data_IF_668526601976
#
_entry.id   IF_668526601976
#
_cell.length_a   1.000
_cell.length_b   1.000
_cell.length_c   1.000
_cell.angle_alpha   90.00
_cell.angle_beta   90.00
_cell.angle_gamma   90.00
#
_symmetry.space_group_name_H-M   'P 1'
#
loop_
_entity.id
_entity.type
_entity.pdbx_description
1 polymer ?
#
# COMPACT_ATOMS: atom_id res chain seq x y z
N UNK A 1 11.55 4.98 18.89
CA UNK A 1 12.62 4.26 19.24
C UNK A 1 13.05 2.56 18.15
N UNK A 2 13.92 3.05 17.84
CA UNK A 2 14.35 2.11 16.60
C UNK A 2 14.94 1.04 16.77
N UNK A 3 14.54 -0.16 15.77
CA UNK A 3 15.48 -1.74 16.32
C UNK A 3 16.73 -1.32 15.85
N UNK A 4 17.84 -1.75 16.93
CA UNK A 4 19.52 -1.75 16.47
C UNK A 4 19.12 -2.40 15.12
N UNK A 5 19.79 -2.21 14.05
CA UNK A 5 19.62 -2.99 12.71
C UNK A 5 21.04 -3.80 13.17
N UNK A 6 20.39 -5.56 13.09
CA UNK A 6 21.90 -6.24 13.29
C UNK A 6 22.23 -6.18 11.88
N UNK A 7 23.56 -5.43 11.53
CA UNK A 7 23.70 -5.31 9.97
C UNK A 7 24.44 -6.67 9.40
N UNK A 8 24.78 -7.71 10.52
CA UNK A 8 25.39 -9.06 9.73
C UNK A 8 24.34 -9.26 8.72
N UNK A 9 24.98 -9.12 7.36
CA UNK A 9 24.82 -9.62 5.77
C UNK A 9 25.26 -10.99 5.68
N UNK A 10 25.71 -11.46 6.52
CA UNK A 10 25.95 -13.05 7.03
C UNK A 10 25.37 -13.32 8.53
N UNK A 11 24.01 -13.99 8.09
CA UNK A 11 23.33 -15.10 8.93
C UNK A 11 24.08 -15.99 9.69
N UNK A 12 24.20 -16.12 10.59
CA UNK A 12 24.96 -17.55 11.24
C UNK A 12 24.20 -18.91 10.68
N UNK A 13 24.80 -19.77 9.98
CA UNK A 13 24.80 -20.85 9.41
C UNK A 13 22.92 -21.45 10.34
N UNK A 14 22.70 -20.83 11.50
CA UNK A 14 21.99 -21.68 12.36
C UNK A 14 20.73 -21.07 11.70
N UNK A 15 20.99 -20.02 11.36
CA UNK A 15 19.40 -18.99 11.74
C UNK A 15 19.10 -19.78 9.97
N UNK A 16 19.94 -19.69 8.69
CA UNK A 16 19.48 -20.40 7.79
C UNK A 16 18.63 -21.43 8.10
N UNK A 17 19.57 -22.80 8.51
CA UNK A 17 18.81 -23.99 8.79
C UNK A 17 16.96 -23.03 9.42
N UNK A 18 17.04 -22.66 10.36
CA UNK A 18 15.85 -22.37 11.34
C UNK A 18 14.86 -21.48 10.25
N UNK A 19 14.95 -20.82 9.18
CA UNK A 19 14.17 -20.66 8.06
C UNK A 19 13.87 -21.68 7.11
N UNK A 20 14.83 -22.55 6.76
CA UNK A 20 14.57 -23.50 6.02
C UNK A 20 13.36 -24.48 6.97
N UNK A 21 13.91 -25.31 7.77
CA UNK A 21 13.20 -25.43 8.91
C UNK A 21 11.19 -24.91 8.98
N UNK A 22 10.94 -23.84 8.52
CA UNK A 22 9.60 -22.99 8.80
C UNK A 22 9.39 -23.58 7.54
N UNK A 23 9.76 -24.63 5.87
CA UNK A 23 9.12 -24.95 4.90
C UNK A 23 8.85 -26.52 5.51
N UNK A 24 8.90 -27.19 6.47
CA UNK A 24 9.15 -28.39 6.89
C UNK A 24 6.99 -28.54 7.29
N UNK A 25 6.84 -27.27 7.92
CA UNK A 25 5.23 -27.34 8.22
C UNK A 25 4.23 -27.09 7.35
N UNK A 26 3.20 -27.31 7.67
CA UNK A 26 1.98 -27.03 6.56
C UNK A 26 1.88 -25.54 5.66
N UNK A 27 2.30 -25.31 4.44
CA UNK A 27 2.42 -23.95 4.01
C UNK A 27 1.09 -23.44 3.85
N UNK A 28 -0.13 -23.99 3.33
CA UNK A 28 -1.61 -22.48 4.03
C UNK A 28 -1.75 -22.81 5.31
N UNK A 29 -2.00 -22.01 5.85
CA UNK A 29 -2.95 -21.59 7.08
C UNK A 29 -4.46 -23.09 6.65
N UNK A 30 -4.49 -23.47 8.13
CA UNK A 30 -5.71 -24.43 7.84
C UNK A 30 -7.13 -24.22 7.27
N UNK A 31 -7.64 -25.05 6.28
CA UNK A 31 -8.63 -24.00 5.49
C UNK A 31 -9.61 -23.86 6.15
N UNK A 32 -9.97 -23.71 7.60
CA UNK A 32 -10.73 -23.88 8.46
C UNK A 32 -10.51 -22.54 9.27
N UNK A 33 -9.81 -22.00 9.05
CA UNK A 33 -9.42 -20.71 9.37
C UNK A 33 -9.53 -19.62 8.09
N UNK A 34 -8.82 -20.31 6.85
CA UNK A 34 -9.32 -19.51 5.91
C UNK A 34 -10.65 -19.41 5.50
N UNK A 35 -11.40 -19.96 5.48
CA UNK A 35 -12.81 -20.37 5.00
C UNK A 35 -13.89 -19.34 6.24
N UNK A 36 -13.51 -19.47 7.47
CA UNK A 36 -14.24 -18.93 8.38
C UNK A 36 -13.93 -17.24 9.13
N UNK A 37 -12.96 -17.07 8.51
CA UNK A 37 -12.03 -15.73 8.76
C UNK A 37 -11.44 -14.87 8.13
N UNK A 38 -10.99 -15.55 7.24
CA UNK A 38 -10.22 -14.69 6.18
C UNK A 38 -11.11 -14.24 5.02
N UNK A 39 -11.82 -15.20 4.59
CA UNK A 39 -12.58 -14.87 3.33
C UNK A 39 -13.64 -14.29 3.45
N UNK A 40 -14.59 -13.87 4.75
CA UNK A 40 -15.55 -13.23 5.31
C UNK A 40 -15.18 -12.30 5.87
N UNK A 41 -13.94 -11.64 6.17
CA UNK A 41 -13.06 -10.38 5.83
C UNK A 41 -12.91 -9.94 4.60
N UNK A 42 -12.48 -10.70 3.79
CA UNK A 42 -12.51 -10.17 1.88
C UNK A 42 -13.75 -9.53 1.47
N UNK A 43 -14.58 -10.12 1.95
CA UNK A 43 -15.82 -10.32 1.37
C UNK A 43 -16.26 -8.47 1.93
N UNK A 44 -16.82 -8.61 3.39
CA UNK A 44 -17.08 -7.99 4.61
C UNK A 44 -16.31 -6.20 3.71
N UNK A 45 -14.92 -6.79 3.92
CA UNK A 45 -14.12 -5.20 3.48
C UNK A 45 -14.69 -4.81 1.91
N UNK A 46 -14.35 -6.08 1.19
CA UNK A 46 -15.50 -5.00 -0.17
C UNK A 46 -16.49 -4.76 -0.32
N UNK A 47 -17.43 -5.18 0.35
CA UNK A 47 -18.65 -4.50 0.88
C UNK A 47 -18.98 -3.55 1.49
N UNK A 48 -18.36 -3.19 2.39
CA UNK A 48 -18.23 -1.54 2.80
C UNK A 48 -17.58 -0.71 2.33
N UNK A 49 -16.20 -1.43 1.63
CA UNK A 49 -16.05 -0.04 0.69
C UNK A 49 -16.37 0.12 -0.76
N UNK A 50 -17.33 -1.02 -1.63
CA UNK A 50 -18.55 -0.26 -1.92
C UNK A 50 -20.07 0.66 -1.39
N UNK A 51 -19.80 0.17 -0.65
CA UNK A 51 -21.39 0.76 -0.07
C UNK A 51 -20.53 2.66 0.37
N UNK A 52 -19.44 2.82 0.95
CA UNK A 52 -18.92 4.01 0.84
C UNK A 52 -18.47 4.37 -0.53
N UNK A 53 -18.24 3.83 -1.81
CA UNK A 53 -18.22 4.67 -2.63
C UNK A 53 -19.54 4.69 -3.39
N UNK A 54 -20.74 4.78 -2.84
CA UNK A 54 -21.97 4.45 -2.91
C UNK A 54 -22.50 6.23 -2.40
N UNK A 55 -21.85 5.94 -1.22
CA UNK A 55 -22.16 7.38 -0.52
C UNK A 55 -21.85 8.32 -0.72
N UNK A 56 -20.60 7.93 -0.94
CA UNK A 56 -19.08 9.15 -1.90
C UNK A 56 -19.72 9.77 -3.34
N UNK A 57 -20.52 8.87 -4.12
CA UNK A 57 -21.20 8.97 -5.38
C UNK A 57 -22.59 9.94 -4.72
N UNK A 58 -23.27 10.11 -4.22
CA UNK A 58 -24.12 10.86 -3.52
C UNK A 58 -23.52 12.08 -2.95
N UNK A 59 -22.66 12.37 -2.05
CA UNK A 59 -22.05 13.79 -1.99
C UNK A 59 -21.23 14.31 -3.26
N UNK A 60 -20.52 13.19 -4.13
CA UNK A 60 -19.83 13.90 -5.48
C UNK A 60 -21.20 14.74 -5.76
N UNK A 61 -21.91 14.47 -5.71
CA UNK A 61 -23.21 15.06 -6.78
C UNK A 61 -24.00 16.15 -5.80
N UNK A 62 -23.30 16.33 -5.14
CA UNK A 62 -23.90 17.73 -4.28
C UNK A 62 -22.08 19.17 -4.03
N UNK A 63 -21.34 18.19 -3.82
CA UNK A 63 -20.16 18.97 -4.17
C UNK A 63 -19.76 19.58 -5.07
N UNK A 64 -19.79 19.06 -6.40
CA UNK A 64 -19.38 19.15 -7.69
C UNK A 64 -20.55 19.91 -8.57
N UNK A 65 -20.42 21.17 -9.20
CA UNK A 65 -21.61 21.29 -9.82
C UNK A 65 -22.45 20.84 -10.77
N UNK A 66 -23.70 20.62 -10.83
CA UNK A 66 -24.40 20.20 -11.86
C UNK A 66 -24.30 20.04 -12.64
N UNK A 67 -23.43 20.74 -13.73
CA UNK A 67 -23.04 20.50 -15.06
C UNK A 67 -21.62 19.03 -14.83
N UNK A 68 -21.05 19.23 -14.08
CA UNK A 68 -19.84 18.01 -14.15
C UNK A 68 -20.76 16.41 -14.28
N UNK A 69 -19.72 15.88 -15.57
CA UNK A 69 -20.37 14.33 -16.16
C UNK A 69 -20.08 13.71 -14.91
N UNK A 70 -20.80 12.75 -15.06
CA UNK A 70 -20.34 11.24 -14.43
C UNK A 70 -19.57 10.93 -14.36
N UNK A 71 -18.50 10.97 -15.24
CA UNK A 71 -17.25 10.58 -14.75
C UNK A 71 -16.34 10.76 -14.02
N UNK A 72 -16.38 12.66 -13.69
CA UNK A 72 -15.65 13.32 -12.78
C UNK A 72 -16.35 12.98 -11.78
N UNK A 73 -17.24 12.88 -11.47
CA UNK A 73 -18.01 12.49 -10.03
C UNK A 73 -17.97 10.66 -9.71
N UNK A 74 -17.69 9.91 -10.55
CA UNK A 74 -17.38 8.66 -10.25
C UNK A 74 -15.97 8.87 -9.97
N UNK A 75 -14.93 9.57 -10.14
CA UNK A 75 -13.56 9.65 -9.84
C UNK A 75 -13.29 10.39 -8.73
N UNK A 76 -14.16 11.26 -8.09
CA UNK A 76 -13.97 11.73 -6.59
C UNK A 76 -14.74 10.92 -5.72
N UNK A 77 -15.48 10.30 -6.37
CA UNK A 77 -16.32 9.37 -5.36
C UNK A 77 -15.25 8.14 -5.05
N UNK A 78 -14.97 7.54 -6.06
CA UNK A 78 -13.39 6.24 -5.92
C UNK A 78 -12.32 7.09 -5.29
N UNK A 79 -11.90 8.05 -5.39
CA UNK A 79 -10.69 8.75 -4.35
C UNK A 79 -11.03 9.12 -2.83
N UNK A 80 -12.72 9.47 -2.26
CA UNK A 80 -13.07 9.58 -1.50
C UNK A 80 -13.45 8.40 -0.77
N UNK A 81 -13.64 7.06 -1.37
CA UNK A 81 -13.61 6.22 -0.92
C UNK A 81 -12.31 5.42 -0.38
N UNK A 82 -10.96 5.42 -1.20
CA UNK A 82 -10.19 5.46 -0.82
C UNK A 82 -9.21 6.55 0.36
N UNK A 83 -9.47 7.42 0.44
CA UNK A 83 -9.50 8.19 1.95
C UNK A 83 -9.75 7.21 2.91
N UNK A 84 -11.10 7.00 2.73
CA UNK A 84 -11.77 5.94 3.83
C UNK A 84 -10.69 4.68 3.90
N UNK A 85 -10.62 3.96 3.03
CA UNK A 85 -10.04 2.58 3.48
C UNK A 85 -8.21 2.40 3.54
N UNK A 86 -7.72 3.88 2.88
CA UNK A 86 -6.21 4.24 3.13
C UNK A 86 -6.26 4.47 4.54
N UNK A 87 -7.33 5.18 5.37
CA UNK A 87 -7.39 5.66 6.68
C UNK A 87 -7.60 4.76 7.66
N UNK A 88 -9.12 3.73 7.68
CA UNK A 88 -8.72 3.05 8.55
C UNK A 88 -7.30 1.85 8.38
N UNK A 89 -7.11 1.76 7.48
CA UNK A 89 -5.80 0.89 7.61
C UNK A 89 -4.33 1.42 8.17
N UNK A 90 -4.48 2.33 7.65
CA UNK A 90 -3.37 3.87 8.38
C UNK A 90 -3.81 3.62 9.62
N UNK A 91 -5.07 4.27 10.54
CA UNK A 91 -5.04 3.91 11.92
C UNK A 91 -4.66 2.57 12.49
N UNK A 92 -5.08 1.18 12.00
CA UNK A 92 -5.13 0.17 12.14
C UNK A 92 -3.55 -0.15 12.33
N UNK A 93 -2.77 -0.08 11.24
CA UNK A 93 -1.35 -0.06 11.32
C UNK A 93 -0.70 1.02 12.04
N UNK A 94 -1.29 2.31 12.48
CA UNK A 94 -0.11 2.72 13.76
C UNK A 94 -0.22 2.04 15.08
N UNK A 95 -2.05 1.60 15.06
CA UNK A 95 -2.60 1.21 16.77
C UNK A 95 -1.27 -0.50 16.44
N UNK A 96 -1.79 -0.98 15.80
CA UNK A 96 -0.57 -2.55 15.87
C UNK A 96 0.84 -2.46 15.83
N UNK A 97 1.51 -1.39 14.85
CA UNK A 97 2.73 -0.84 14.90
C UNK A 97 3.23 -0.58 16.62
N UNK A 98 2.65 0.44 16.83
CA UNK A 98 3.14 1.16 18.29
C UNK A 98 2.36 0.41 19.53
N UNK A 99 1.28 -0.20 19.31
CA UNK A 99 1.02 -0.81 20.91
C UNK A 99 0.55 -2.34 20.87
N UNK A 100 0.98 -2.54 19.63
CA UNK A 100 0.72 -4.46 20.32
C UNK A 100 1.99 -5.23 19.35
N UNK A 101 2.81 -5.02 18.57
CA UNK A 101 4.17 -5.55 18.13
C UNK A 101 4.97 -5.30 19.02
N UNK A 102 5.72 -6.45 19.36
CA UNK A 102 6.84 -7.12 20.79
C UNK A 102 8.24 -5.89 20.25
N UNK A 103 8.86 -5.38 20.85
CA UNK A 103 10.17 -4.27 20.41
C UNK A 103 11.06 -5.70 20.30
N UNK A 104 11.03 -7.08 20.09
CA UNK A 104 11.62 -7.69 19.41
C UNK A 104 11.56 -9.22 19.21
N UNK A 105 10.66 -9.08 18.13
CA UNK A 105 10.46 -10.45 18.21
C UNK A 105 11.57 -11.87 17.22
N UNK A 106 10.99 -13.00 17.89
CA UNK A 106 11.97 -13.81 17.22
C UNK A 106 11.88 -14.04 15.45
N UNK A 107 12.91 -14.67 15.00
CA UNK A 107 12.85 -15.18 13.58
C UNK A 107 11.34 -15.85 13.21
N UNK A 108 11.02 -16.78 13.87
CA UNK A 108 9.24 -17.63 13.87
C UNK A 108 8.77 -16.86 14.25
N UNK A 109 8.68 -15.74 15.31
CA UNK A 109 7.36 -15.19 15.67
C UNK A 109 7.37 -13.91 14.03
N UNK A 110 8.18 -13.39 13.23
CA UNK A 110 8.58 -12.74 12.26
C UNK A 110 7.56 -13.19 10.98
N UNK A 111 8.16 -14.36 10.79
CA UNK A 111 7.69 -15.33 9.75
C UNK A 111 6.00 -16.05 9.71
N UNK A 112 5.86 -16.35 11.33
CA UNK A 112 4.26 -17.86 11.43
C UNK A 112 4.26 -17.27 12.58
N UNK A 113 4.25 -15.98 13.16
CA UNK A 113 3.57 -15.67 14.96
C UNK A 113 2.30 -14.28 13.84
N UNK A 114 2.30 -13.66 15.29
CA UNK A 114 1.38 -12.76 14.92
C UNK A 114 -0.01 -12.76 14.02
N UNK A 115 -1.15 -13.58 14.72
CA UNK A 115 -2.20 -14.44 14.07
C UNK A 115 -2.96 -13.07 13.68
N UNK A 116 -3.43 -12.10 14.86
CA UNK A 116 -3.70 -10.64 14.94
C UNK A 116 -4.12 -10.17 14.06
N UNK A 117 -2.76 -9.90 13.26
CA UNK A 117 -2.85 -9.17 11.75
C UNK A 117 -3.39 -9.98 10.52
N UNK A 118 -3.89 -11.06 10.61
CA UNK A 118 -4.38 -11.64 9.37
C UNK A 118 -5.81 -10.28 9.08
N UNK A 119 -6.43 -10.13 9.63
CA UNK A 119 -7.55 -8.75 9.25
C UNK A 119 -7.21 -7.78 8.52
N UNK A 120 -5.63 -7.34 8.57
CA UNK A 120 -5.70 -6.18 7.73
C UNK A 120 -4.80 -6.80 6.86
N UNK A 121 -4.55 -8.12 6.20
CA UNK A 121 -3.82 -8.59 5.39
C UNK A 121 -5.38 -9.00 4.36
N UNK A 122 -6.17 -9.41 5.11
CA UNK A 122 -7.58 -9.35 4.42
C UNK A 122 -8.41 -8.57 4.30
N UNK A 123 -8.65 -7.16 4.73
CA UNK A 123 -8.89 -6.33 4.34
C UNK A 123 -8.34 -4.97 3.45
N UNK A 124 -6.96 -5.11 3.38
CA UNK A 124 -5.85 -4.91 2.18
C UNK A 124 -6.26 -6.11 1.20
N UNK A 125 -6.33 -6.98 1.13
CA UNK A 125 -6.52 -7.62 0.10
C UNK A 125 -8.48 -7.35 -1.04
N UNK A 126 -9.32 -7.61 -0.15
CA UNK A 126 -10.55 -7.04 -0.29
C UNK A 126 -10.60 -5.56 -0.62
N UNK A 127 -9.98 -4.59 -0.40
CA UNK A 127 -10.21 -3.52 -0.57
C UNK A 127 -9.43 -3.55 -2.16
N UNK A 128 -8.39 -4.05 -2.05
CA UNK A 128 -7.45 -4.03 -3.48
C UNK A 128 -8.54 -4.83 -4.60
N UNK A 129 -9.16 -5.68 -4.56
CA UNK A 129 -10.29 -5.82 -5.35
C UNK A 129 -11.42 -5.04 -5.90
N UNK A 130 -11.85 -4.51 -4.67
CA UNK A 130 -12.62 -3.40 -5.03
C UNK A 130 -12.00 -2.21 -5.74
N UNK A 131 -10.92 -1.56 -5.78
CA UNK A 131 -10.07 -0.46 -6.40
C UNK A 131 -9.57 -0.87 -8.07
N UNK A 132 -8.97 -2.18 -8.29
CA UNK A 132 -8.56 -2.51 -9.26
C UNK A 132 -9.96 -2.56 -10.35
N UNK A 133 -11.30 -3.10 -10.28
CA UNK A 133 -11.68 -2.87 -10.88
C UNK A 133 -12.63 -1.25 -11.53
N UNK A 134 -12.71 -1.02 -9.74
CA UNK A 134 -13.02 0.99 -10.04
C UNK A 134 -12.38 1.92 -11.01
N UNK A 135 -11.13 1.22 -10.22
CA UNK A 135 -9.84 2.22 -10.64
C UNK A 135 -9.98 2.51 -12.08
N UNK A 136 -9.72 0.65 -12.74
CA UNK A 136 -9.63 0.40 -13.77
C UNK A 136 -11.32 1.53 -14.98
N UNK A 137 -11.78 0.97 -14.34
CA UNK A 137 -13.48 1.59 -15.26
C UNK A 137 -13.92 2.69 -14.86
N UNK A 138 -13.48 3.49 -13.79
CA UNK A 138 -14.35 4.49 -13.18
C UNK A 138 -13.15 5.34 -12.82
N UNK A 139 -11.92 5.55 -12.53
CA UNK A 139 -10.91 6.74 -12.20
C UNK A 139 -9.86 6.65 -13.22
N UNK A 140 -9.21 5.72 -14.34
CA UNK A 140 -8.61 5.89 -15.34
C UNK A 140 -7.54 5.93 -14.07
N UNK A 141 -7.48 4.84 -13.57
CA UNK A 141 -5.93 4.82 -13.07
C UNK A 141 -4.87 4.20 -13.72
N UNK A 142 -3.31 5.51 -13.56
CA UNK A 142 -2.34 4.95 -14.11
C UNK A 142 -2.33 3.23 -14.20
N UNK A 143 -0.87 2.96 -15.65
CA UNK A 143 -0.73 1.60 -15.51
C UNK A 143 0.39 1.15 -13.90
N UNK A 144 0.70 2.25 -13.78
CA UNK A 144 1.76 1.85 -12.76
C UNK A 144 0.99 1.97 -11.23
N UNK A 145 -0.11 2.29 -11.05
CA UNK A 145 -0.97 2.22 -10.27
C UNK A 145 -1.71 0.94 -10.14
N UNK A 146 -2.22 0.20 -11.47
CA UNK A 146 -2.48 -1.09 -11.68
C UNK A 146 -1.69 -2.01 -11.42
N UNK A 147 -0.71 -1.95 -11.39
CA UNK A 147 0.57 -2.99 -11.39
C UNK A 147 0.42 -2.90 -9.91
N UNK A 148 0.72 -1.99 -9.14
CA UNK A 148 0.80 -1.66 -8.29
C UNK A 148 -0.07 -2.86 -7.18
N UNK A 149 -1.58 -2.14 -7.73
CA UNK A 149 -2.55 -2.67 -7.12
C UNK A 149 -2.55 -4.69 -7.44
N UNK A 150 -2.37 -4.64 -8.63
CA UNK A 150 -1.63 -6.46 -8.62
C UNK A 150 -0.77 -7.35 -7.31
N UNK A 151 0.37 -6.22 -7.55
CA UNK A 151 1.71 -6.43 -6.62
C UNK A 151 0.84 -6.67 -5.30
N UNK A 152 0.12 -5.33 -4.94
CA UNK A 152 -0.65 -5.83 -3.33
C UNK A 152 -1.38 -6.94 -3.07
N UNK A 153 -2.36 -7.16 -3.81
CA UNK A 153 -3.20 -8.49 -4.02
C UNK A 153 -1.87 -9.57 -4.07
N UNK A 154 -0.57 -9.53 -4.73
CA UNK A 154 -0.22 -11.08 -4.56
C UNK A 154 0.54 -10.96 -3.30
N UNK A 155 1.26 -10.17 -2.64
CA UNK A 155 1.95 -9.84 -1.50
C UNK A 155 1.01 -10.39 0.30
N UNK A 156 -0.65 -9.50 -0.47
CA UNK A 156 -1.73 -9.43 1.09
C UNK A 156 -1.93 -11.17 0.63
N UNK A 157 -2.41 -11.75 -0.63
CA UNK A 157 -2.46 -13.18 -0.36
C UNK A 157 -1.45 -14.33 0.38
N UNK A 158 -0.34 -14.00 0.23
CA UNK A 158 0.80 -14.52 1.12
C UNK A 158 0.88 -14.47 1.91
N UNK A 159 0.76 -12.72 2.74
CA UNK A 159 0.68 -12.56 4.07
C UNK A 159 -0.81 -13.39 5.45
N UNK A 160 -1.34 -13.23 4.00
CA UNK A 160 -2.99 -13.69 4.66
C UNK A 160 -3.15 -15.39 4.73
N UNK A 161 -2.74 -15.99 4.05
CA UNK A 161 -3.18 -17.29 3.44
C UNK A 161 -2.44 -18.43 3.85
N UNK A 162 -0.75 -18.11 4.33
CA UNK A 162 -0.06 -18.88 4.41
C UNK A 162 0.80 -19.42 5.62
N UNK A 163 1.46 -19.86 5.94
CA UNK A 163 1.70 -20.50 7.56
C UNK A 163 3.34 -19.56 7.68
N UNK A 164 3.82 -18.92 6.73
CA UNK A 164 4.67 -18.15 6.92
C UNK A 164 4.86 -17.09 6.03
N UNK A 165 3.57 -16.64 5.97
CA UNK A 165 3.45 -15.47 5.46
C UNK A 165 3.74 -13.59 6.36
N UNK A 166 5.28 -13.57 6.89
CA UNK A 166 5.54 -12.21 7.31
C UNK A 166 4.83 -11.58 8.07
N UNK A 167 4.15 -12.07 8.99
CA UNK A 167 3.14 -11.44 9.62
C UNK A 167 3.80 -9.98 10.62
N UNK A 168 4.72 -9.78 11.21
CA UNK A 168 5.28 -8.73 11.72
C UNK A 168 5.72 -7.70 10.87
N UNK A 169 5.62 -7.91 9.63
CA UNK A 169 5.54 -6.61 8.70
C UNK A 169 4.61 -6.30 8.38
N UNK A 170 3.35 -6.94 8.20
CA UNK A 170 2.15 -6.53 7.83
C UNK A 170 1.28 -5.17 8.42
N UNK A 171 1.08 -4.70 9.73
CA UNK A 171 1.49 -3.15 10.33
C UNK A 171 2.04 -2.60 9.54
N UNK A 172 3.29 -2.37 9.64
CA UNK A 172 3.48 -1.21 8.34
C UNK A 172 3.77 -1.72 7.15
N UNK A 173 3.63 -2.65 6.33
CA UNK A 173 3.45 -2.59 4.70
C UNK A 173 2.20 -2.40 4.14
N UNK A 174 0.95 -3.08 5.27
CA UNK A 174 -0.62 -2.61 4.88
C UNK A 174 -1.43 -1.30 5.91
N UNK A 175 -0.44 -1.42 6.41
CA UNK A 175 -1.21 0.31 7.48
C UNK A 175 -0.11 1.19 7.40
N UNK A 176 1.25 1.58 8.34
CA UNK A 176 1.76 2.52 8.04
C UNK A 176 2.03 3.27 7.26
N UNK A 177 2.24 2.44 5.95
CA UNK A 177 2.18 3.21 3.96
C UNK A 177 1.16 4.02 4.26
N UNK A 178 0.03 3.44 4.10
CA UNK A 178 -1.14 4.11 3.62
C UNK A 178 -1.48 5.47 4.83
N UNK A 179 -0.15 5.91 5.41
CA UNK A 179 -0.79 7.04 6.36
C UNK A 179 -0.23 8.60 5.06
N UNK A 180 0.61 7.84 4.42
CA UNK A 180 0.76 8.84 3.34
C UNK A 180 -0.19 8.54 2.26
N UNK A 181 -0.50 7.48 1.41
CA UNK A 181 -1.75 7.90 0.92
C UNK A 181 -2.94 8.35 1.13
N UNK A 182 -3.55 8.61 2.29
CA UNK A 182 -4.15 9.77 2.81
C UNK A 182 -4.16 11.05 1.92
N UNK A 183 -3.20 11.69 2.42
CA UNK A 183 -2.79 12.97 1.91
C UNK A 183 -2.73 13.13 0.06
N UNK A 184 -1.88 11.60 -0.30
CA UNK A 184 -1.87 11.91 -1.94
C UNK A 184 -2.84 11.91 -2.51
N UNK A 185 -4.06 10.87 -1.92
CA UNK A 185 -5.42 10.98 -2.54
C UNK A 185 -6.17 12.29 -2.52
N UNK A 186 -6.28 13.16 -1.36
CA UNK A 186 -6.57 14.43 -1.13
C UNK A 186 -5.81 15.13 -2.04
N UNK A 187 -4.77 15.41 -2.32
CA UNK A 187 -3.90 16.14 -3.47
C UNK A 187 -4.30 16.08 -4.60
N UNK A 188 -4.61 14.87 -5.22
CA UNK A 188 -5.23 14.57 -5.85
C UNK A 188 -6.35 15.03 -6.21
N UNK A 189 -7.52 14.88 -5.61
CA UNK A 189 -8.58 15.85 -5.61
C UNK A 189 -8.17 16.77 -5.62
N UNK A 190 -7.59 17.49 -5.05
CA UNK A 190 -6.99 19.07 -5.39
C UNK A 190 -6.70 19.22 -7.02
N UNK A 191 -5.91 18.48 -7.02
CA UNK A 191 -5.40 18.47 -8.66
C UNK A 191 -6.46 18.43 -9.84
N UNK A 192 -7.42 17.97 -9.88
CA UNK A 192 -8.28 17.20 -10.18
C UNK A 192 -9.92 18.33 -10.10
N UNK A 193 -9.40 19.48 -9.39
CA UNK A 193 -10.82 20.30 -8.88
C UNK A 193 -9.67 21.62 -8.91
N UNK A 194 -9.64 21.96 -10.01
CA UNK A 194 -8.45 23.68 -9.56
C UNK A 194 -9.54 24.44 -8.74
N UNK A 195 -11.10 24.71 -8.88
CA UNK A 195 -11.25 26.14 -8.47
C UNK A 195 -11.24 25.45 -6.66
N UNK A 196 -11.37 24.25 -6.71
CA UNK A 196 -11.21 23.83 -4.93
C UNK A 196 -9.45 24.37 -4.44
N UNK A 197 -8.40 24.37 -5.50
CA UNK A 197 -7.08 24.89 -4.81
C UNK A 197 -7.48 26.31 -4.74
N UNK A 198 -7.84 27.15 -5.87
CA UNK A 198 -8.32 28.54 -5.69
C UNK A 198 -9.08 29.16 -4.17
N UNK A 199 -10.35 28.26 -3.96
CA UNK A 199 -10.81 28.25 -2.32
C UNK A 199 -9.87 28.23 -1.09
N UNK A 200 -9.14 27.13 -1.38
CA UNK A 200 -8.53 26.64 -0.20
C UNK A 200 -6.93 26.55 -0.64
N UNK A 201 -5.97 27.71 -0.98
CA UNK A 201 -4.66 27.19 -1.19
C UNK A 201 -3.65 26.76 -0.02
N UNK A 202 -4.53 27.24 1.24
CA UNK A 202 -3.55 26.86 2.38
C UNK A 202 -3.75 25.54 2.84
N UNK A 203 -5.36 25.20 2.32
CA UNK A 203 -5.24 23.65 2.85
C UNK A 203 -5.08 22.62 1.77
N UNK A 204 -4.27 22.69 0.07
CA UNK A 204 -3.87 22.57 -0.71
C UNK A 204 -2.36 22.13 -0.56
N UNK A 205 -1.36 23.42 0.19
CA UNK A 205 -0.43 23.37 0.63
C UNK A 205 0.15 22.85 1.78
N UNK A 206 -0.54 22.89 3.05
CA UNK A 206 -0.43 21.80 3.77
C UNK A 206 -0.39 20.11 3.86
N UNK A 207 -1.25 19.37 2.92
CA UNK A 207 -1.48 18.46 1.88
C UNK A 207 -0.69 18.19 1.41
N UNK A 208 -0.21 18.86 0.55
CA UNK A 208 1.18 18.62 -0.43
C UNK A 208 2.43 18.19 0.32
N UNK A 209 2.35 19.01 1.20
CA UNK A 209 3.74 19.21 2.28
C UNK A 209 3.52 17.93 3.26
N UNK A 210 2.19 17.58 3.70
CA UNK A 210 2.05 16.47 4.70
C UNK A 210 2.11 14.90 3.96
N UNK A 211 2.32 15.27 2.54
CA UNK A 211 2.35 13.98 1.70
C UNK A 211 3.87 13.74 1.38
N UNK A 212 4.69 14.82 1.26
CA UNK A 212 5.97 14.84 1.01
C UNK A 212 6.73 14.33 2.08
N UNK A 213 6.36 15.23 3.27
CA UNK A 213 7.52 14.54 4.09
C UNK A 213 6.98 13.13 4.56
N UNK A 214 5.30 12.82 4.62
CA UNK A 214 4.94 11.43 5.04
C UNK A 214 5.71 10.28 4.23
N UNK A 215 5.76 10.55 3.10
CA UNK A 215 6.17 9.49 1.90
C UNK A 215 7.63 9.45 2.28
N UNK A 216 8.28 10.63 2.17
CA UNK A 216 9.89 10.49 2.13
C UNK A 216 10.28 10.07 3.78
N UNK A 217 9.51 10.08 4.51
CA UNK A 217 9.95 9.38 5.99
C UNK A 217 9.22 7.71 5.86
N UNK A 218 8.20 7.44 5.28
CA UNK A 218 7.70 6.18 6.11
C UNK A 218 8.00 5.43 4.54
N UNK A 219 8.03 5.64 3.62
CA UNK A 219 8.06 4.11 2.19
C UNK A 219 9.50 5.23 1.87
N UNK A 220 10.41 5.70 2.16
CA UNK A 220 11.95 5.96 2.03
C UNK A 220 12.82 5.39 3.39
N UNK A 221 12.54 6.54 4.24
CA UNK A 221 14.09 5.94 5.09
C UNK A 221 13.09 4.50 5.85
N UNK A 222 12.08 4.69 6.09
CA UNK A 222 11.85 3.54 7.37
C UNK A 222 11.59 2.06 6.58
N UNK A 223 11.02 2.12 5.35
CA UNK A 223 10.74 0.70 4.48
C UNK A 223 11.93 0.80 4.18
N UNK A 224 13.28 1.49 3.65
CA UNK A 224 14.78 0.69 3.03
C UNK A 224 15.05 -0.46 4.05
N UNK A 225 15.49 -0.08 5.63
CA UNK A 225 15.47 -1.47 6.40
C UNK A 225 14.95 -2.36 6.37
N UNK A 226 13.42 -2.40 6.41
CA UNK A 226 12.30 -3.40 6.47
C UNK A 226 12.28 -3.97 5.00
N UNK A 227 12.36 -3.47 4.18
CA UNK A 227 12.05 -4.24 2.84
C UNK A 227 13.23 -4.97 2.52
N UNK A 228 14.60 -4.28 3.20
CA UNK A 228 15.79 -5.17 3.16
C UNK A 228 15.86 -6.16 3.46
N UNK A 229 15.56 -6.60 4.97
CA UNK A 229 15.60 -7.57 5.32
C UNK A 229 13.98 -8.67 5.33
N UNK A 230 12.94 -8.34 5.06
CA UNK A 230 11.58 -8.78 4.48
C UNK A 230 12.22 -9.87 3.09
N UNK A 231 12.82 -9.37 2.11
CA UNK A 231 13.30 -9.81 0.87
C UNK A 231 13.98 -10.53 0.91
N UNK A 232 15.05 -10.24 1.65
CA UNK A 232 16.43 -11.10 1.80
C UNK A 232 15.78 -12.29 2.41
N UNK A 233 14.77 -12.40 3.60
CA UNK A 233 14.23 -13.61 4.04
C UNK A 233 12.98 -14.30 3.24
N UNK A 234 12.53 -13.88 2.61
CA UNK A 234 11.70 -14.33 1.35
C UNK A 234 12.46 -14.87 0.75
N UNK A 235 13.48 -14.34 0.12
CA UNK A 235 14.78 -14.56 -0.99
C UNK A 235 14.97 -16.37 -0.59
N UNK A 236 15.22 -16.55 1.33
CA UNK A 236 15.79 -18.18 1.47
C UNK A 236 15.12 -18.63 1.37
N UNK A 237 13.70 -18.08 2.47
CA UNK A 237 12.40 -19.22 2.49
C UNK A 237 11.90 -20.07 1.17
N UNK A 238 12.01 -19.40 0.28
CA UNK A 238 11.94 -19.72 -1.27
C UNK A 238 12.58 -20.52 -1.97
N UNK A 239 13.60 -20.29 -1.82
CA UNK A 239 14.93 -20.70 -2.82
C UNK A 239 15.41 -22.53 -1.86
N UNK A 240 15.03 -22.31 -0.62
CA UNK A 240 15.40 -23.42 0.01
C UNK A 240 14.20 -24.34 -0.06
N UNK A 241 12.78 -24.43 -0.48
CA UNK A 241 11.71 -25.78 -0.94
C UNK A 241 11.64 -25.84 -2.04
N UNK A 242 12.21 -27.42 -2.14
CA UNK A 242 11.91 -28.18 -3.50
C UNK A 242 10.52 -28.63 -4.04
N UNK A 243 9.84 -27.65 -3.85
CA UNK A 243 8.51 -27.87 -4.09
C UNK A 243 7.78 -27.01 -5.56
N UNK A 244 8.40 -27.39 -6.58
CA UNK A 244 8.25 -26.21 -7.93
C UNK A 244 7.13 -25.47 -7.74
N UNK A 245 5.59 -25.69 -7.22
CA UNK A 245 4.51 -25.01 -7.21
C UNK A 245 4.56 -23.59 -5.93
N UNK A 246 5.56 -24.30 -5.05
CA UNK A 246 5.42 -23.37 -3.71
C UNK A 246 6.85 -22.15 -4.68
N UNK A 247 7.46 -23.06 -5.18
CA UNK A 247 8.84 -21.97 -5.34
C UNK A 247 8.10 -21.13 -6.63
N UNK A 248 7.04 -21.29 -7.66
CA UNK A 248 6.35 -20.68 -8.48
C UNK A 248 5.74 -19.41 -7.68
N UNK A 249 5.01 -19.87 -7.06
CA UNK A 249 4.17 -18.75 -6.43
C UNK A 249 4.71 -17.42 -5.55
N UNK A 250 5.83 -18.51 -4.72
CA UNK A 250 6.44 -17.30 -3.98
C UNK A 250 7.59 -16.82 -5.28
N UNK A 251 8.20 -16.98 -5.99
CA UNK A 251 9.18 -16.13 -6.80
C UNK A 251 8.05 -14.86 -7.52
N UNK A 252 6.79 -14.91 -7.39
CA UNK A 252 5.31 -14.06 -7.54
C UNK A 252 5.90 -13.32 -6.94
N UNK A 253 5.36 -13.85 -5.21
CA UNK A 253 5.47 -12.98 -4.30
C UNK A 253 6.91 -11.90 -4.32
N UNK A 254 7.77 -12.54 -4.16
CA UNK A 254 9.47 -11.59 -4.30
C UNK A 254 9.38 -11.06 -5.55
N UNK A 255 9.18 -11.36 -6.88
CA UNK A 255 8.53 -10.00 -7.35
C UNK A 255 8.08 -9.14 -7.76
N UNK A 256 6.62 -9.25 -6.73
CA UNK A 256 5.62 -8.00 -6.46
C UNK A 256 6.03 -6.92 -5.78
N UNK A 257 6.98 -7.92 -4.94
CA UNK A 257 7.76 -7.21 -3.52
C UNK A 257 8.88 -6.22 -3.97
N UNK A 258 9.72 -6.59 -4.88
CA UNK A 258 10.30 -6.00 -5.61
C UNK A 258 10.00 -5.05 -6.26
N UNK A 259 8.63 -5.10 -7.58
CA UNK A 259 8.03 -4.01 -7.76
C UNK A 259 7.70 -2.96 -7.10
N UNK A 260 7.32 -3.64 -6.06
CA UNK A 260 6.56 -2.29 -4.28
C UNK A 260 7.21 -1.52 -4.13
N UNK A 261 8.86 -1.83 -3.91
CA UNK A 261 9.85 -1.29 -3.60
C UNK A 261 10.09 -0.49 -4.43
N UNK A 262 11.17 -0.67 -5.68
CA UNK A 262 10.93 0.09 -6.79
C UNK A 262 10.28 1.26 -6.96
N UNK A 263 9.24 0.69 -7.16
CA UNK A 263 8.16 1.84 -7.45
C UNK A 263 7.97 3.17 -6.06
N UNK A 264 8.63 2.81 -4.88
CA UNK A 264 8.66 3.55 -3.86
C UNK A 264 9.55 4.59 -4.16
N UNK A 265 10.57 3.65 -4.22
CA UNK A 265 12.30 4.90 -4.56
C UNK A 265 11.92 5.62 -5.75
N UNK A 266 11.01 5.36 -7.01
CA UNK A 266 10.92 6.04 -8.22
C UNK A 266 9.98 7.02 -8.15
N UNK A 267 9.02 7.01 -6.87
CA UNK A 267 7.95 8.31 -7.05
C UNK A 267 8.87 9.06 -5.70
N UNK A 268 9.81 8.55 -4.39
CA UNK A 268 10.49 9.68 -3.97
C UNK A 268 11.63 10.38 -4.29
N UNK A 269 12.20 9.49 -5.43
CA UNK A 269 12.68 10.21 -6.05
C UNK A 269 11.71 11.50 -6.94
N UNK A 270 10.91 11.18 -7.42
CA UNK A 270 10.33 12.04 -8.19
C UNK A 270 9.19 13.63 -7.42
N UNK A 271 9.33 12.95 -5.91
CA UNK A 271 8.74 13.93 -4.81
C UNK A 271 10.28 14.46 -4.39
N UNK A 272 10.96 14.45 -4.23
CA UNK A 272 12.70 14.67 -3.72
C UNK A 272 12.76 15.74 -5.07
N UNK A 273 12.85 15.50 -6.15
CA UNK A 273 13.32 16.66 -7.12
C UNK A 273 12.04 17.63 -7.63
N UNK A 274 10.88 17.00 -7.25
CA UNK A 274 9.94 18.45 -6.94
C UNK A 274 9.97 19.50 -5.88
N UNK A 275 10.57 18.72 -4.96
CA UNK A 275 11.00 19.76 -3.77
C UNK A 275 12.32 20.67 -3.97
N UNK A 276 13.22 19.62 -4.62
CA UNK A 276 14.90 20.66 -5.19
C UNK A 276 14.28 21.49 -6.01
N UNK A 277 13.46 21.59 -7.17
CA UNK A 277 12.85 22.81 -7.73
C UNK A 277 12.00 23.82 -7.48
N UNK A 278 11.17 23.34 -5.86
CA UNK A 278 10.69 24.10 -5.36
C UNK A 278 11.98 25.36 -4.71
N UNK A 279 12.73 24.61 -3.81
CA UNK A 279 14.02 25.46 -3.34
C UNK A 279 14.88 26.28 -3.92
N UNK A 280 15.15 25.43 -5.09
CA UNK A 280 16.18 26.18 -6.17
C UNK A 280 15.65 27.60 -6.32
N UNK A 281 14.04 27.74 -6.49
CA UNK A 281 13.57 28.83 -7.33
C UNK A 281 13.16 28.54 -9.19
N UNK A 282 13.18 27.48 -9.54
CA UNK A 282 13.70 27.16 -10.46
C UNK A 282 12.58 26.67 -11.41
N UNK A 283 11.00 26.90 -10.07
CA UNK A 283 9.28 26.66 -10.57
C UNK A 283 9.41 27.81 -11.13
N UNK A 284 9.77 28.33 -12.62
CA UNK A 284 9.25 29.00 -13.68
C UNK A 284 7.75 28.67 -13.61
N UNK A 285 7.42 29.72 -13.27
CA UNK A 285 5.68 30.45 -13.25
C UNK A 285 5.24 29.37 -14.54
N UNK A 286 4.17 28.64 -14.16
CA UNK A 286 3.34 28.17 -15.33
C UNK A 286 3.68 28.50 -16.55
N UNK A 287 3.83 27.90 -17.55
CA UNK A 287 3.46 28.05 -18.90
C UNK A 287 2.07 28.15 -19.42
N UNK A 288 2.14 29.77 -19.79
CA UNK A 288 0.26 29.49 -20.04
C UNK A 288 0.13 28.16 -21.43
N UNK A 289 -0.29 27.47 -21.23
CA UNK A 289 -0.37 26.24 -22.97
C UNK A 289 -1.45 27.12 -23.22
N UNK A 290 -0.94 27.13 -24.69
CA UNK A 290 -1.60 27.69 -25.69
C UNK A 290 -3.05 27.04 -25.88
N UNK A 291 -4.04 28.10 -25.54
CA UNK A 291 -5.53 27.24 -26.48
C UNK A 291 -5.42 26.95 -27.48
N UNK A 292 -5.02 25.39 -27.89
CA UNK A 292 -4.82 25.33 -29.55
C UNK A 292 -4.04 24.05 -29.83
N UNK A 293 -4.68 22.62 -29.98
CA UNK A 293 -4.25 21.74 -30.66
C UNK A 293 -5.85 20.98 -30.55
N UNK A 294 -7.30 21.11 -30.68
CA UNK A 294 -7.89 19.88 -30.94
C UNK A 294 -7.69 18.69 -32.03
N UNK A 295 -7.65 17.47 -31.79
CA UNK A 295 -7.71 16.82 -32.59
C UNK A 295 -6.43 15.71 -32.15
N UNK A 296 -6.01 14.44 -31.97
CA UNK A 296 -6.32 13.41 -31.89
C UNK A 296 -7.12 12.17 -31.23
#
# INVERSE_FOLDING_TARGET
MWPKAHTSIYRAPEELARIEALNDKDIFLPMEYIQAIWIPTVIISMIVVYVVYGLCFVLANVVLPSDSGVFRRRKLSYQMASVFGNGFLAASGLYYEFFTVSETPTLEDTISGFQEFYILSAFQFGYQLWALPVGIIHAQETTAMVVHHFAVLMVSIFSGCMTNGFRYHIPFFFGMFEISSVPLVIMNMFKENPTWIEKHPSFNHHVRVAFAVSFLWIRIVMDFSRAYVYLRDVFILYTSNDSLSYVIFMSGVFMSSLILFFLQLWWGWQIALGLCKLLLGTSKSVVTIPKGIKGI
#
